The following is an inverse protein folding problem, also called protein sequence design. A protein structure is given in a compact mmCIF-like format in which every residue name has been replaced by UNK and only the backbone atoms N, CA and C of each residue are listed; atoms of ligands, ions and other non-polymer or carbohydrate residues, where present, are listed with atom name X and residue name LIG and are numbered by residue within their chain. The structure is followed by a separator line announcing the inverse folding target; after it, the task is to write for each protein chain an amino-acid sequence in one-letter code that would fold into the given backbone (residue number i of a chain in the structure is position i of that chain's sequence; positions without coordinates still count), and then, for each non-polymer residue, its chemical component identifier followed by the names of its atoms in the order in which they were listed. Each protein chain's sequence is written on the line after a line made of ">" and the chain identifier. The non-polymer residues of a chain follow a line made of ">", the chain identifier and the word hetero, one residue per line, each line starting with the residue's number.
data_IF_230560303088
#
_entry.id   IF_230560303088
#
_cell.length_a   1.000
_cell.length_b   1.000
_cell.length_c   1.000
_cell.angle_alpha   90.00
_cell.angle_beta   90.00
_cell.angle_gamma   90.00
#
_symmetry.space_group_name_H-M   'P 1'
#
loop_
_entity.id
_entity.type
_entity.pdbx_description
1 polymer ?
#
# COMPACT_ATOMS: atom_id res chain seq x y z
N UNK A 1 -39.19 38.51 29.90
CA UNK A 1 -39.00 39.57 28.94
C UNK A 1 -37.34 39.11 28.22
N UNK A 2 -37.34 38.83 27.21
CA UNK A 2 -36.50 38.37 26.22
C UNK A 2 -35.25 40.06 26.44
N UNK A 3 -34.14 39.24 26.18
CA UNK A 3 -32.95 39.91 25.40
C UNK A 3 -32.07 38.84 24.98
N UNK A 4 -31.91 38.94 23.77
CA UNK A 4 -31.39 37.73 23.27
C UNK A 4 -29.94 38.27 22.79
N UNK A 5 -29.06 37.62 23.06
CA UNK A 5 -27.22 37.75 22.65
C UNK A 5 -27.18 36.68 21.08
N UNK A 6 -26.82 37.83 20.08
CA UNK A 6 -26.18 37.39 18.98
C UNK A 6 -25.23 37.12 18.94
N UNK A 7 -25.17 35.89 18.75
CA UNK A 7 -23.80 35.52 18.55
C UNK A 7 -23.08 35.48 17.01
N UNK A 8 -22.39 36.39 16.52
CA UNK A 8 -21.29 36.96 15.57
C UNK A 8 -20.25 35.62 15.16
N UNK A 9 -20.27 34.72 14.33
CA UNK A 9 -19.79 33.77 13.88
C UNK A 9 -19.12 34.61 12.54
N UNK A 10 -18.15 35.08 12.71
CA UNK A 10 -17.47 35.47 11.08
C UNK A 10 -16.75 33.75 11.06
N UNK A 11 -17.52 33.54 9.84
CA UNK A 11 -17.24 32.47 9.47
C UNK A 11 -16.53 33.03 7.55
N UNK A 12 -15.55 33.05 6.67
CA UNK A 12 -15.31 32.95 5.39
C UNK A 12 -15.66 32.35 4.76
N UNK A 13 -16.46 33.76 4.13
CA UNK A 13 -16.71 33.45 2.45
C UNK A 13 -15.40 32.79 1.91
N UNK A 14 -15.89 31.32 1.28
CA UNK A 14 -15.31 30.53 0.71
C UNK A 14 -15.67 31.05 -0.77
N UNK A 15 -15.24 31.69 -1.41
CA UNK A 15 -15.68 32.45 -3.03
C UNK A 15 -15.57 31.25 -3.73
N UNK A 16 -16.60 30.22 -3.79
CA UNK A 16 -16.38 29.33 -5.09
C UNK A 16 -15.92 29.53 -6.17
N UNK A 17 -15.20 29.29 -6.21
CA UNK A 17 -15.04 29.82 -8.23
C UNK A 17 -16.16 28.81 -9.02
N UNK A 18 -17.41 29.52 -10.10
CA UNK A 18 -18.53 28.76 -9.99
C UNK A 18 -17.46 28.75 -11.46
N UNK A 19 -16.29 28.36 -12.09
CA UNK A 19 -15.63 28.02 -13.33
C UNK A 19 -15.05 26.65 -13.53
N UNK A 20 -15.50 25.70 -12.45
CA UNK A 20 -15.11 24.51 -12.51
C UNK A 20 -16.79 23.56 -12.51
N UNK A 21 -17.37 24.20 -13.05
CA UNK A 21 -18.64 23.49 -13.46
C UNK A 21 -18.21 22.25 -14.52
N UNK A 22 -18.09 21.03 -13.95
CA UNK A 22 -17.95 19.56 -14.75
C UNK A 22 -19.31 19.77 -15.91
N UNK A 23 -18.51 19.77 -16.47
CA UNK A 23 -19.77 19.35 -17.95
C UNK A 23 -20.18 18.26 -18.29
N UNK A 24 -20.93 17.77 -17.57
CA UNK A 24 -21.51 16.60 -17.60
C UNK A 24 -22.69 16.96 -18.16
N UNK A 25 -23.05 17.02 -19.45
CA UNK A 25 -24.00 17.77 -20.05
C UNK A 25 -24.10 16.34 -21.45
N UNK A 26 -24.29 15.23 -21.13
CA UNK A 26 -24.46 14.00 -22.35
C UNK A 26 -26.01 13.79 -22.37
N UNK A 27 -26.63 13.53 -22.98
CA UNK A 27 -27.99 13.04 -23.33
C UNK A 27 -27.97 12.07 -22.63
N UNK A 28 -28.86 11.71 -21.55
CA UNK A 28 -29.40 10.46 -21.39
C UNK A 28 -29.47 9.28 -22.39
N UNK A 29 -28.51 8.96 -23.19
CA UNK A 29 -28.34 7.84 -23.84
C UNK A 29 -28.67 6.51 -23.72
N UNK A 30 -29.88 5.89 -23.47
CA UNK A 30 -30.56 4.79 -22.81
C UNK A 30 -29.66 3.77 -23.83
N UNK A 31 -28.62 3.57 -23.67
CA UNK A 31 -27.66 2.57 -24.04
C UNK A 31 -28.03 0.79 -23.36
N UNK A 32 -28.68 0.21 -24.14
CA UNK A 32 -29.29 -0.99 -23.18
C UNK A 32 -28.07 -1.32 -22.72
N UNK A 33 -28.19 -1.64 -21.53
CA UNK A 33 -26.82 -2.37 -20.40
C UNK A 33 -26.32 -3.99 -20.79
N UNK A 34 -27.18 -4.84 -21.52
CA UNK A 34 -26.78 -5.70 -22.74
C UNK A 34 -26.13 -5.46 -23.40
N UNK A 35 -26.69 -4.86 -23.94
CA UNK A 35 -25.40 -4.77 -25.13
C UNK A 35 -24.10 -4.15 -24.79
N UNK A 36 -23.44 -3.23 -24.18
CA UNK A 36 -22.80 -2.93 -23.07
C UNK A 36 -21.37 -4.16 -22.65
N UNK A 37 -22.24 -5.12 -22.20
CA UNK A 37 -21.66 -6.01 -21.53
C UNK A 37 -21.74 -7.51 -21.72
N UNK A 38 -22.48 -7.55 -23.16
CA UNK A 38 -22.22 -8.27 -24.37
C UNK A 38 -20.44 -8.71 -24.75
N UNK A 39 -19.83 -7.10 -24.85
CA UNK A 39 -18.47 -7.49 -25.13
C UNK A 39 -17.86 -6.90 -24.10
N UNK A 40 -17.97 -7.69 -23.18
CA UNK A 40 -16.20 -7.18 -21.99
C UNK A 40 -14.90 -6.94 -22.72
N UNK A 41 -14.36 -5.64 -23.52
CA UNK A 41 -13.34 -5.15 -23.68
C UNK A 41 -11.63 -5.54 -22.74
N UNK A 42 -12.04 -6.11 -21.61
CA UNK A 42 -11.34 -6.67 -20.80
C UNK A 42 -11.73 -7.87 -19.56
N UNK A 43 -11.05 -8.55 -19.55
CA UNK A 43 -11.75 -9.88 -18.15
C UNK A 43 -10.68 -9.71 -17.32
N UNK A 44 -10.82 -9.94 -16.30
CA UNK A 44 -9.81 -10.12 -14.85
C UNK A 44 -9.41 -11.58 -14.92
N UNK A 45 -10.22 -12.64 -15.35
CA UNK A 45 -9.93 -14.06 -16.01
C UNK A 45 -8.57 -14.00 -16.74
N UNK A 46 -7.94 -13.24 -17.81
CA UNK A 46 -7.19 -13.18 -18.66
C UNK A 46 -5.78 -13.02 -18.01
N UNK A 47 -5.85 -11.93 -16.58
CA UNK A 47 -4.70 -11.80 -15.74
C UNK A 47 -4.50 -12.62 -15.25
N UNK A 48 -5.28 -13.52 -14.44
CA UNK A 48 -4.84 -14.88 -13.55
C UNK A 48 -3.49 -15.64 -14.57
N UNK A 49 -2.82 -16.85 -13.75
CA UNK A 49 -1.74 -17.35 -14.25
C UNK A 49 -2.93 -18.74 -14.81
N UNK A 50 -3.03 -19.47 -16.30
CA UNK A 50 -3.34 -20.41 -16.38
C UNK A 50 -3.41 -21.60 -16.25
N UNK A 51 -4.32 -22.03 -15.05
CA UNK A 51 -3.56 -23.67 -14.39
C UNK A 51 -2.52 -24.36 -15.00
N UNK A 52 -2.98 -24.51 -16.28
CA UNK A 52 -1.21 -25.27 -17.54
C UNK A 52 0.00 -24.58 -17.36
N UNK A 53 0.09 -23.33 -17.16
CA UNK A 53 1.31 -22.53 -16.75
C UNK A 53 2.14 -22.82 -15.50
N UNK A 54 1.23 -22.76 -14.44
CA UNK A 54 1.66 -22.59 -12.89
C UNK A 54 2.63 -24.09 -12.98
N UNK A 55 2.59 -24.79 -13.57
CA UNK A 55 3.59 -26.45 -13.48
C UNK A 55 4.63 -25.95 -14.06
N UNK A 56 5.15 -25.00 -15.33
CA UNK A 56 6.76 -24.99 -16.10
C UNK A 56 6.99 -24.02 -15.40
N UNK A 57 6.31 -22.39 -14.69
CA UNK A 57 6.89 -21.13 -14.34
C UNK A 57 7.71 -20.97 -12.69
N UNK A 58 8.03 -22.65 -11.89
CA UNK A 58 8.18 -22.14 -10.65
C UNK A 58 9.41 -21.61 -10.57
N UNK A 59 9.78 -20.18 -10.41
CA UNK A 59 10.70 -19.46 -10.28
C UNK A 59 11.40 -19.53 -9.38
N UNK A 60 10.21 -19.81 -8.02
CA UNK A 60 10.86 -19.66 -6.97
C UNK A 60 11.66 -21.05 -6.25
N UNK A 61 12.79 -21.32 -5.70
CA UNK A 61 12.80 -22.90 -5.44
C UNK A 61 12.28 -22.51 -3.96
N UNK A 62 11.96 -24.04 -2.78
CA UNK A 62 12.29 -23.64 -1.81
C UNK A 62 13.16 -23.09 -0.64
N UNK A 63 14.26 -23.61 -1.05
CA UNK A 63 15.91 -22.64 -0.23
C UNK A 63 15.65 -21.55 -0.78
N UNK A 64 14.98 -20.51 -1.82
CA UNK A 64 14.75 -19.23 -2.39
C UNK A 64 14.08 -18.97 -1.24
N UNK A 65 12.60 -19.45 -0.84
CA UNK A 65 11.70 -19.11 -0.17
C UNK A 65 11.92 -18.96 1.33
N UNK A 66 13.19 -19.73 1.99
CA UNK A 66 14.02 -19.57 3.18
C UNK A 66 14.26 -18.89 3.37
N UNK A 67 15.10 -18.65 2.59
CA UNK A 67 16.04 -17.33 2.07
C UNK A 67 15.54 -15.88 2.99
N UNK A 68 14.12 -15.87 1.86
CA UNK A 68 13.56 -14.92 2.19
C UNK A 68 12.89 -14.49 3.08
N UNK A 69 12.62 -15.69 4.04
CA UNK A 69 11.79 -16.12 5.71
C UNK A 69 13.16 -15.12 6.30
N UNK A 70 14.16 -15.62 6.02
CA UNK A 70 15.30 -15.06 7.10
C UNK A 70 15.47 -14.02 7.14
N UNK A 71 15.38 -12.95 5.49
CA UNK A 71 15.58 -11.95 5.32
C UNK A 71 14.35 -10.97 6.03
N UNK A 72 13.43 -11.27 5.84
CA UNK A 72 12.48 -10.81 6.44
C UNK A 72 12.07 -11.12 8.18
N UNK A 73 13.12 -12.00 8.75
CA UNK A 73 13.00 -12.32 10.33
C UNK A 73 11.69 -13.09 10.32
N UNK A 74 11.52 -13.60 9.70
CA UNK A 74 9.88 -14.62 9.61
C UNK A 74 10.45 -16.11 10.13
N UNK A 75 9.69 -16.66 10.78
CA UNK A 75 9.78 -18.23 10.99
C UNK A 75 9.72 -18.86 10.07
N UNK A 76 10.66 -20.23 9.91
CA UNK A 76 10.58 -21.01 9.00
C UNK A 76 9.32 -21.78 8.81
N UNK A 77 8.71 -22.82 7.92
CA UNK A 77 7.32 -23.58 7.30
C UNK A 77 8.02 -24.61 8.28
N UNK A 78 7.08 -24.72 9.62
CA UNK A 78 6.84 -25.88 9.99
C UNK A 78 6.36 -27.33 9.53
N UNK A 79 5.45 -26.91 8.29
CA UNK A 79 5.35 -28.65 7.49
C UNK A 79 5.52 -28.76 5.81
N UNK A 80 6.00 -29.44 4.85
CA UNK A 80 6.10 -29.57 3.61
C UNK A 80 5.03 -28.79 3.03
N UNK A 81 3.84 -28.81 3.80
CA UNK A 81 2.25 -28.55 3.23
C UNK A 81 2.34 -27.11 3.39
N UNK A 82 2.35 -26.58 4.55
CA UNK A 82 2.62 -24.91 4.64
C UNK A 82 4.12 -24.27 3.53
N UNK A 83 5.03 -24.96 3.63
CA UNK A 83 5.58 -24.18 2.45
C UNK A 83 5.48 -24.41 0.70
N UNK A 84 4.60 -25.50 0.68
CA UNK A 84 4.09 -25.80 -0.67
C UNK A 84 2.74 -24.70 -0.60
N UNK A 85 2.02 -24.31 -0.11
CA UNK A 85 0.60 -23.24 0.08
C UNK A 85 1.57 -22.00 0.06
N UNK A 86 2.85 -21.48 0.98
CA UNK A 86 3.75 -20.57 0.54
C UNK A 86 4.05 -20.11 -0.89
N UNK A 87 4.78 -21.31 -1.21
CA UNK A 87 5.31 -20.66 -2.35
C UNK A 87 4.12 -20.64 -3.63
N UNK A 88 2.86 -21.71 -3.69
CA UNK A 88 2.31 -21.01 -4.56
C UNK A 88 1.64 -19.66 -4.58
N UNK A 89 1.59 -19.05 -3.01
CA UNK A 89 1.19 -17.72 -2.86
C UNK A 89 2.05 -16.79 -3.21
N UNK A 90 3.49 -16.91 -3.40
CA UNK A 90 4.18 -16.18 -3.64
C UNK A 90 4.69 -16.04 -5.38
N UNK A 91 4.18 -16.98 -5.93
CA UNK A 91 4.43 -17.12 -7.36
C UNK A 91 3.33 -16.79 -7.98
N UNK A 92 2.16 -16.81 -7.27
CA UNK A 92 1.33 -15.60 -7.38
C UNK A 92 0.95 -14.50 -7.74
N UNK A 93 2.13 -13.67 -6.47
CA UNK A 93 2.35 -12.52 -6.37
C UNK A 93 3.04 -12.26 -7.49
N UNK A 94 4.06 -12.75 -7.73
CA UNK A 94 5.51 -12.53 -8.51
C UNK A 94 4.90 -12.57 -10.01
N UNK A 95 4.30 -13.18 -10.61
CA UNK A 95 3.03 -13.06 -11.72
C UNK A 95 2.63 -11.61 -11.37
N UNK A 96 1.64 -11.55 -10.82
CA UNK A 96 1.11 -10.81 -10.61
C UNK A 96 2.09 -9.24 -11.11
N UNK A 97 2.96 -8.95 -10.09
CA UNK A 97 4.02 -8.09 -10.60
C UNK A 97 4.64 -8.23 -12.04
N UNK A 98 4.96 -9.33 -12.84
CA UNK A 98 5.44 -9.72 -13.82
C UNK A 98 4.38 -9.05 -15.27
N UNK A 99 2.99 -9.13 -14.76
CA UNK A 99 2.03 -8.29 -15.78
C UNK A 99 2.12 -6.74 -15.36
N UNK A 100 2.34 -6.27 -14.20
CA UNK A 100 2.01 -4.83 -14.02
C UNK A 100 3.75 -4.21 -15.14
N UNK A 101 5.24 -5.26 -15.35
CA UNK A 101 6.45 -4.92 -15.57
C UNK A 101 5.98 -4.81 -16.83
N UNK A 102 4.80 -5.10 -17.76
CA UNK A 102 4.76 -4.71 -19.20
C UNK A 102 4.08 -3.64 -19.43
N UNK A 103 3.70 -3.07 -18.85
CA UNK A 103 3.33 -1.62 -18.95
C UNK A 103 4.56 -0.41 -19.51
N UNK A 104 4.35 0.31 -20.63
CA UNK A 104 5.39 1.19 -20.78
C UNK A 104 5.50 2.28 -19.67
N UNK A 105 6.73 2.37 -19.42
CA UNK A 105 6.57 3.52 -18.05
C UNK A 105 8.24 4.72 -18.98
N UNK A 106 8.13 4.50 -20.40
CA UNK A 106 9.20 5.35 -20.60
C UNK A 106 8.90 6.87 -20.68
N UNK A 107 9.38 7.73 -19.78
CA UNK A 107 9.23 8.93 -19.78
C UNK A 107 8.70 9.42 -18.88
N UNK A 108 8.46 8.59 -17.58
CA UNK A 108 7.92 8.60 -16.39
C UNK A 108 8.95 8.28 -15.46
N UNK A 109 8.91 9.51 -14.34
CA UNK A 109 9.73 9.69 -12.97
C UNK A 109 8.64 8.47 -11.78
N UNK A 110 9.44 7.81 -11.10
CA UNK A 110 9.04 7.17 -9.93
C UNK A 110 8.48 7.81 -8.96
N UNK A 111 7.40 8.34 -8.86
CA UNK A 111 6.34 9.19 -7.30
C UNK A 111 7.31 8.13 -6.36
N UNK A 112 8.04 9.17 -5.33
CA UNK A 112 8.60 9.20 -4.01
C UNK A 112 7.81 8.59 -2.84
N UNK A 113 6.82 9.56 -3.01
CA UNK A 113 5.97 10.14 -1.60
C UNK A 113 4.75 10.16 -2.07
N UNK A 114 3.36 10.17 -1.31
CA UNK A 114 2.18 10.76 -1.57
C UNK A 114 1.72 12.03 -0.68
N UNK A 115 2.93 12.93 -0.80
CA UNK A 115 2.94 13.87 0.25
C UNK A 115 3.35 15.34 -0.44
N UNK A 116 2.77 16.55 0.07
CA UNK A 116 3.32 17.69 -0.21
C UNK A 116 5.01 17.80 0.48
N UNK A 117 5.97 17.74 -0.61
CA UNK A 117 6.87 17.92 -0.27
C UNK A 117 7.79 19.09 -0.36
N UNK A 118 6.60 20.01 -0.19
CA UNK A 118 7.39 21.66 -0.20
C UNK A 118 7.83 22.09 1.24
N UNK A 119 8.90 22.34 1.11
CA UNK A 119 9.98 23.21 2.26
C UNK A 119 9.18 23.69 3.30
N UNK A 120 7.88 23.95 3.38
CA UNK A 120 6.91 24.64 4.47
C UNK A 120 6.74 22.78 5.09
N UNK A 121 5.73 22.33 4.37
CA UNK A 121 5.12 20.57 4.83
C UNK A 121 6.72 20.11 5.46
N UNK A 122 7.55 19.99 4.77
CA UNK A 122 8.35 19.21 6.01
C UNK A 122 8.95 19.93 6.85
N UNK A 123 9.15 21.13 7.27
CA UNK A 123 9.40 21.64 8.49
C UNK A 123 8.43 21.55 9.48
N UNK A 124 6.88 21.30 9.07
CA UNK A 124 5.95 21.26 9.93
C UNK A 124 5.73 19.49 10.38
N UNK A 125 6.32 18.27 9.76
CA UNK A 125 6.65 17.46 9.71
C UNK A 125 7.56 17.07 10.66
N UNK A 126 8.68 17.74 10.51
CA UNK A 126 10.16 17.54 11.15
C UNK A 126 10.04 17.67 12.92
N UNK A 127 9.99 16.24 13.27
CA UNK A 127 9.44 16.50 14.93
C UNK A 127 11.16 16.79 15.91
N UNK A 128 11.20 17.81 15.95
CA UNK A 128 12.63 18.06 16.96
C UNK A 128 12.82 17.73 18.37
N UNK A 129 13.99 17.65 18.59
CA UNK A 129 14.45 16.64 19.65
C UNK A 129 13.88 17.28 21.12
N UNK A 130 13.78 18.33 21.08
CA UNK A 130 13.22 19.61 22.05
C UNK A 130 11.61 19.34 22.30
N UNK A 131 10.72 18.41 20.95
CA UNK A 131 9.42 18.23 21.64
C UNK A 131 9.34 16.54 21.81
N UNK A 132 10.20 16.14 21.59
CA UNK A 132 10.39 14.33 21.92
C UNK A 132 11.22 14.40 24.07
N UNK A 133 11.64 15.67 24.54
CA UNK A 133 12.11 15.04 25.49
C UNK A 133 11.21 14.59 26.54
N UNK A 134 10.08 15.01 26.90
CA UNK A 134 9.09 14.57 27.76
C UNK A 134 8.57 13.18 27.46
N UNK A 135 8.95 12.64 26.06
CA UNK A 135 8.89 11.06 25.92
C UNK A 135 9.80 10.79 26.08
N UNK A 136 11.05 11.03 25.77
CA UNK A 136 12.62 10.54 26.27
C UNK A 136 12.51 10.33 27.77
N UNK A 137 11.90 11.65 28.66
CA UNK A 137 12.04 10.84 30.29
C UNK A 137 11.05 10.15 30.81
N UNK A 138 10.06 9.98 30.14
CA UNK A 138 9.35 8.70 30.00
C UNK A 138 10.11 7.10 29.84
N UNK A 139 11.21 6.91 29.29
CA UNK A 139 11.79 6.10 28.75
C UNK A 139 12.00 4.91 29.80
N UNK A 140 11.94 4.11 30.38
CA UNK A 140 12.83 3.28 31.57
C UNK A 140 13.79 3.14 30.77
N UNK A 141 14.89 3.44 31.15
CA UNK A 141 16.72 3.42 31.12
C UNK A 141 16.69 1.51 32.26
N UNK A 142 16.09 0.55 31.65
CA UNK A 142 17.17 -0.22 31.59
C UNK A 142 18.46 -0.22 30.84
N UNK A 143 19.54 -0.47 31.71
CA UNK A 143 21.09 -0.88 31.38
C UNK A 143 21.08 -1.33 29.50
N UNK A 144 19.97 -2.20 29.51
CA UNK A 144 20.21 -2.98 28.06
C UNK A 144 19.24 -3.22 27.85
N UNK A 145 18.53 -3.87 26.62
CA UNK A 145 17.20 -4.41 25.82
C UNK A 145 17.92 -6.26 26.29
N UNK A 146 17.19 -6.94 26.98
CA UNK A 146 16.75 -8.49 27.43
C UNK A 146 16.66 -8.69 26.17
N UNK A 147 17.60 -9.61 25.08
CA UNK A 147 17.29 -10.05 23.97
C UNK A 147 17.64 -11.57 24.37
N UNK A 148 16.58 -12.59 23.99
CA UNK A 148 17.25 -13.94 23.69
C UNK A 148 18.22 -14.11 23.27
N UNK A 149 19.37 -14.75 23.65
CA UNK A 149 20.42 -15.17 22.74
C UNK A 149 19.93 -16.51 22.48
N UNK A 150 19.57 -16.91 21.67
CA UNK A 150 19.96 -19.02 21.57
C UNK A 150 20.68 -19.32 21.55
N UNK A 151 21.49 -19.35 22.92
CA UNK A 151 22.79 -19.98 23.58
C UNK A 151 23.70 -21.37 21.96
N UNK A 152 24.76 -20.77 21.72
CA UNK A 152 25.58 -21.76 20.64
C UNK A 152 26.04 -22.94 21.42
N UNK A 153 24.86 -23.73 20.81
CA UNK A 153 25.14 -25.21 20.97
C UNK A 153 26.06 -25.56 20.46
N UNK A 154 28.22 -25.68 21.01
CA UNK A 154 28.83 -26.04 20.31
C UNK A 154 29.08 -27.72 20.75
N UNK A 155 29.27 -28.08 19.14
CA UNK A 155 29.47 -29.85 18.93
C UNK A 155 30.64 -29.61 17.77
#
# INVERSE_FOLDING_TARGET
>A
MNTGRAGNRLRPSITCNAALARRYSSKPQHRDIASILAQPTWSVRSLLPKQAEKQSTATVTPQKLRHLLRLSALPQPSSHAEEQSMLQTLESQIHFVQEMQRVDTTGVEPLRSIRDESPAAVKESTLGLDQLRDAFAQEQKGPYFVVETKGSQSS
#
